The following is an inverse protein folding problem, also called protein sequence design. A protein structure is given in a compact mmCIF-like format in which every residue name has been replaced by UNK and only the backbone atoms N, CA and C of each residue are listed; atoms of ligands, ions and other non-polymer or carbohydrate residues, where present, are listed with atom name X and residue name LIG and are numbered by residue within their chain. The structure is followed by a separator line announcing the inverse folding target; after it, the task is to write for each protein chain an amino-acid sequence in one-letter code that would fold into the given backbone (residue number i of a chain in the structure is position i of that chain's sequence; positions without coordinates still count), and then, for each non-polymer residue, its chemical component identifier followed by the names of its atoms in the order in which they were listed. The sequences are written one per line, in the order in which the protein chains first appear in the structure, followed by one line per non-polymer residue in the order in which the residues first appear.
data_IF_864406719973
#
_entry.id   IF_864406719973
#
_cell.length_a   1.000
_cell.length_b   1.000
_cell.length_c   1.000
_cell.angle_alpha   90.00
_cell.angle_beta   90.00
_cell.angle_gamma   90.00
#
_symmetry.space_group_name_H-M   'P 1'
#
loop_
_entity.id
_entity.type
_entity.pdbx_description
1 polymer ?
#
# COMPACT_ATOMS: atom_id res chain seq x y z
N UNK A 1 12.91 -4.61 9.59
CA UNK A 1 11.31 -4.35 9.14
C UNK A 1 11.27 -2.71 9.81
N UNK A 2 10.61 -2.03 8.55
CA UNK A 2 9.98 -0.66 8.67
C UNK A 2 9.30 -0.42 8.02
N UNK A 3 8.07 -1.63 7.94
CA UNK A 3 6.29 -1.73 7.83
C UNK A 3 6.10 -2.67 9.47
N UNK A 4 5.03 -1.49 10.68
CA UNK A 4 4.72 -2.93 11.37
C UNK A 4 3.17 -2.19 11.73
N UNK A 5 2.45 -3.24 11.85
CA UNK A 5 0.96 -3.35 11.93
C UNK A 5 0.90 -3.58 13.71
N UNK A 6 0.22 -2.62 14.14
CA UNK A 6 -0.79 -2.49 14.91
C UNK A 6 -2.40 -3.17 15.20
N UNK A 7 -2.59 -4.08 15.62
CA UNK A 7 -4.24 -4.96 15.32
C UNK A 7 -4.81 -4.19 16.57
N UNK A 8 -4.15 -4.05 17.69
CA UNK A 8 -5.32 -3.12 18.37
C UNK A 8 -5.65 -2.13 18.51
N UNK A 9 -4.94 -1.08 17.65
CA UNK A 9 -4.76 0.12 17.53
C UNK A 9 -5.49 0.55 15.69
N UNK A 10 -5.88 -0.47 15.36
CA UNK A 10 -5.63 -0.14 13.92
C UNK A 10 -4.18 0.69 13.33
N UNK A 11 -3.41 0.55 13.50
CA UNK A 11 -2.64 1.33 13.32
C UNK A 11 -1.40 1.15 12.51
N UNK A 12 -1.01 1.29 11.16
CA UNK A 12 0.64 0.74 10.56
C UNK A 12 1.45 2.47 10.97
N UNK A 13 2.53 1.89 10.94
CA UNK A 13 3.80 2.50 11.08
C UNK A 13 4.48 2.20 9.94
N UNK A 14 5.02 3.26 8.91
CA UNK A 14 6.35 2.76 8.05
C UNK A 14 6.76 4.36 7.86
N UNK A 15 8.31 4.02 7.81
CA UNK A 15 9.06 4.88 7.33
C UNK A 15 9.13 5.81 8.83
N UNK A 16 8.57 5.40 10.04
CA UNK A 16 8.60 6.58 10.93
C UNK A 16 7.19 7.52 11.24
N UNK A 17 6.92 7.27 9.75
CA UNK A 17 5.11 7.65 9.94
C UNK A 17 4.05 6.90 10.78
N UNK A 18 3.17 7.57 12.05
CA UNK A 18 2.27 6.61 12.09
C UNK A 18 0.29 6.73 11.63
N UNK A 19 0.13 6.30 11.02
CA UNK A 19 -1.59 6.00 10.64
C UNK A 19 -2.32 5.27 11.17
N UNK A 20 -3.34 6.20 11.59
CA UNK A 20 -4.28 5.39 12.61
C UNK A 20 -5.43 5.44 11.55
N UNK A 21 -5.94 3.93 11.37
CA UNK A 21 -7.00 3.90 10.32
C UNK A 21 -8.77 3.05 10.84
N UNK A 22 -9.52 3.30 10.36
CA UNK A 22 -10.63 2.40 10.51
C UNK A 22 -10.22 1.06 10.44
N UNK A 23 -11.49 0.12 10.70
CA UNK A 23 -10.68 -1.09 10.81
C UNK A 23 -10.45 -1.79 9.54
N UNK A 24 -11.53 -1.05 8.49
CA UNK A 24 -11.97 -2.39 7.30
C UNK A 24 -10.47 -1.56 6.73
N UNK A 25 -10.34 -0.92 6.45
CA UNK A 25 -8.79 0.26 5.85
C UNK A 25 -7.31 -0.76 6.33
N UNK A 26 -7.75 -0.41 7.38
CA UNK A 26 -6.55 -1.60 8.22
C UNK A 26 -6.49 -2.78 7.69
N UNK A 27 -7.61 -3.74 7.79
CA UNK A 27 -7.67 -4.65 7.27
C UNK A 27 -7.37 -4.84 5.69
N UNK A 28 -8.00 -4.63 5.05
CA UNK A 28 -7.33 -4.33 3.35
C UNK A 28 -5.91 -4.25 3.52
N UNK A 29 -5.57 -3.18 4.06
CA UNK A 29 -4.01 -2.94 3.79
C UNK A 29 -3.40 -3.96 4.47
N UNK A 30 -3.57 -4.75 5.34
CA UNK A 30 -2.82 -5.85 5.98
C UNK A 30 -3.26 -7.10 4.96
N UNK A 31 -4.15 -7.35 4.40
CA UNK A 31 -4.59 -8.18 3.95
C UNK A 31 -3.45 -8.29 2.12
N UNK A 32 -3.63 -7.28 1.86
CA UNK A 32 -2.53 -7.04 0.58
C UNK A 32 -1.53 -6.83 1.22
N UNK A 33 -0.60 -6.47 1.91
CA UNK A 33 0.61 -6.72 2.32
C UNK A 33 1.04 -7.71 3.24
N UNK A 34 0.50 -8.86 3.37
CA UNK A 34 0.55 -9.97 4.18
C UNK A 34 0.61 -10.95 2.62
N UNK A 35 -0.29 -10.70 1.12
CA UNK A 35 -0.57 -11.46 0.21
C UNK A 35 1.15 -10.99 -0.70
N UNK A 36 1.41 -9.40 -0.58
CA UNK A 36 2.84 -9.10 -1.43
C UNK A 36 3.76 -9.94 -0.53
N UNK A 37 3.90 -9.83 0.46
CA UNK A 37 5.17 -10.82 1.38
C UNK A 37 5.44 -11.92 0.76
N UNK A 38 4.40 -13.02 1.34
CA UNK A 38 4.30 -14.24 0.56
C UNK A 38 4.64 -14.28 -0.72
N UNK A 39 4.55 -13.19 -1.92
CA UNK A 39 5.41 -13.45 -3.04
C UNK A 39 6.80 -13.20 -3.17
N UNK A 40 7.06 -12.05 -2.40
CA UNK A 40 8.61 -12.00 -2.55
C UNK A 40 9.19 -13.16 -1.74
N UNK A 41 8.77 -13.58 -0.33
CA UNK A 41 9.14 -14.86 0.06
C UNK A 41 9.19 -15.93 -1.25
N UNK A 42 8.22 -16.27 -1.99
CA UNK A 42 8.22 -17.81 -3.42
C UNK A 42 9.03 -17.43 -4.07
N UNK A 43 9.69 -15.77 -4.57
CA UNK A 43 10.70 -15.81 -5.63
C UNK A 43 11.95 -14.95 -4.77
N UNK A 44 12.19 -15.34 -3.59
CA UNK A 44 13.56 -14.63 -3.07
C UNK A 44 13.55 -13.23 -3.17
N UNK A 45 12.62 -12.49 -3.90
CA UNK A 45 13.31 -10.96 -4.05
C UNK A 45 12.95 -10.31 -2.93
N UNK A 46 13.18 -10.35 -1.72
CA UNK A 46 12.82 -9.89 -0.26
C UNK A 46 13.34 -8.35 -0.28
N UNK A 47 14.81 -8.51 -0.76
CA UNK A 47 15.26 -7.20 -0.61
C UNK A 47 14.93 -6.07 -1.85
N UNK A 48 14.57 -6.63 -2.81
CA UNK A 48 14.23 -5.71 -3.68
C UNK A 48 12.56 -5.40 -3.59
N UNK A 49 11.95 -6.14 -3.27
CA UNK A 49 10.49 -6.12 -2.35
C UNK A 49 10.32 -4.75 -1.21
N UNK A 50 11.34 -5.24 -0.31
CA UNK A 50 11.56 -3.89 1.13
C UNK A 50 10.92 -2.93 0.44
N UNK A 51 12.07 -2.13 -0.34
CA UNK A 51 11.45 -0.75 -0.38
C UNK A 51 10.35 -0.65 -1.22
N UNK A 52 9.66 -1.23 -2.09
CA UNK A 52 8.50 -1.15 -2.98
C UNK A 52 7.03 -1.39 -1.90
N UNK A 53 7.27 -2.37 -0.75
CA UNK A 53 6.19 -2.49 0.35
C UNK A 53 5.90 -1.13 1.08
N UNK A 54 6.99 -0.48 1.25
CA UNK A 54 6.99 1.00 2.05
C UNK A 54 6.86 1.97 1.01
N UNK A 55 6.82 1.97 -0.06
CA UNK A 55 6.45 2.96 -0.68
C UNK A 55 4.75 3.09 -1.06
N UNK A 56 4.29 1.89 -1.19
CA UNK A 56 2.86 1.21 -1.52
C UNK A 56 2.33 1.04 -0.02
N UNK A 57 2.62 0.38 0.92
CA UNK A 57 2.05 0.78 2.02
C UNK A 57 1.64 2.53 2.51
N UNK A 58 2.79 3.34 2.23
CA UNK A 58 2.57 4.23 2.52
C UNK A 58 1.44 4.96 2.34
N UNK A 59 1.52 4.89 0.54
CA UNK A 59 0.29 5.50 -0.13
C UNK A 59 -1.24 4.86 -0.18
N UNK A 60 -0.56 3.90 0.70
CA UNK A 60 -2.85 2.80 0.29
C UNK A 60 -2.51 3.92 2.24
N UNK A 61 -2.02 3.90 2.94
CA UNK A 61 -2.30 3.93 4.37
C UNK A 61 -2.83 5.66 4.67
N UNK A 62 -2.38 6.74 3.68
CA UNK A 62 -2.47 7.81 3.43
C UNK A 62 -3.56 8.36 2.89
N UNK A 63 -3.77 7.35 1.33
CA UNK A 63 -5.09 7.16 0.44
C UNK A 63 -6.20 6.84 1.82
N UNK A 64 -6.78 5.79 2.20
CA UNK A 64 -7.65 5.03 3.30
C UNK A 64 -7.62 6.01 4.18
N UNK A 65 -6.92 7.18 4.67
CA UNK A 65 -7.01 7.82 5.84
C UNK A 65 -7.40 8.81 5.29
N UNK A 66 -8.19 9.48 4.41
CA UNK A 66 -8.45 10.15 3.76
C UNK A 66 -10.06 9.77 3.08
N UNK A 67 -10.26 8.43 2.32
CA UNK A 67 -11.24 7.96 2.05
C UNK A 67 -11.86 7.70 2.78
N UNK A 68 -11.36 6.92 4.18
CA UNK A 68 -11.85 6.25 4.77
C UNK A 68 -12.82 5.59 4.83
N UNK A 69 -13.21 4.58 4.42
CA UNK A 69 -14.08 3.71 3.97
C UNK A 69 -15.05 3.03 5.11
N UNK A 70 -16.47 2.87 4.97
CA UNK A 70 -17.18 2.56 5.69
C UNK A 70 -17.44 0.77 6.13
N UNK A 71 -17.14 0.32 4.82
CA UNK A 71 -17.38 -1.31 5.16
C UNK A 71 -15.94 -1.79 4.30
N UNK A 72 -15.65 -2.92 4.32
CA UNK A 72 -14.75 -3.67 3.70
C UNK A 72 -14.73 -3.91 1.98
N UNK A 73 -15.92 -3.70 1.47
CA UNK A 73 -16.24 -3.88 0.47
C UNK A 73 -16.20 -2.76 -0.16
N UNK A 74 -15.96 -1.46 0.66
CA UNK A 74 -15.69 -0.06 -0.24
C UNK A 74 -14.37 -0.27 -0.03
N UNK A 75 -13.75 -0.44 0.76
CA UNK A 75 -12.39 -0.73 0.99
C UNK A 75 -11.66 -1.00 -0.28
N UNK A 76 -12.24 -2.71 -0.44
CA UNK A 76 -11.86 -3.36 -1.88
C UNK A 76 -12.19 -2.50 -2.72
N UNK A 77 -13.59 -2.09 -3.22
CA UNK A 77 -13.53 -0.78 -4.29
C UNK A 77 -12.22 -0.05 -4.87
N UNK A 78 -12.15 0.67 -3.08
CA UNK A 78 -11.33 1.55 -3.50
C UNK A 78 -9.45 0.94 -3.99
N UNK A 79 -9.28 0.08 -2.98
CA UNK A 79 -8.18 -0.67 -3.78
C UNK A 79 -7.96 -0.88 -5.22
N UNK A 80 -8.76 -1.58 -5.49
CA UNK A 80 -8.91 -1.53 -7.14
C UNK A 80 -8.80 -0.33 -8.26
N UNK A 81 -9.15 0.97 -7.61
CA UNK A 81 -9.21 2.26 -8.29
C UNK A 81 -8.15 3.00 -8.25
N UNK A 82 -7.25 2.60 -6.88
CA UNK A 82 -6.02 3.13 -6.12
C UNK A 82 -4.86 2.73 -7.25
N UNK A 83 -5.15 1.05 -7.53
CA UNK A 83 -3.80 0.28 -8.03
C UNK A 83 -3.85 0.51 -9.31
N UNK A 84 -4.89 0.79 -9.75
CA UNK A 84 -5.19 0.87 -11.51
C UNK A 84 -4.30 2.28 -12.17
N UNK A 85 -5.16 3.80 -10.68
CA UNK A 85 -4.48 4.84 -10.65
C UNK A 85 -2.99 5.18 -10.53
N UNK A 86 -2.46 4.09 -9.98
CA UNK A 86 -1.12 3.60 -9.62
C UNK A 86 -0.35 3.65 -10.78
N UNK A 87 -0.57 2.25 -11.41
CA UNK A 87 -0.02 1.92 -12.43
C UNK A 87 0.03 2.74 -13.37
N UNK A 88 -1.20 3.68 -13.92
CA UNK A 88 -1.26 4.18 -14.77
C UNK A 88 -0.69 5.56 -14.61
N UNK A 89 -0.41 6.05 -13.58
CA UNK A 89 0.35 7.05 -13.22
C UNK A 89 1.80 6.86 -13.15
N UNK A 90 2.22 5.42 -12.87
CA UNK A 90 3.73 5.68 -13.01
C UNK A 90 4.19 5.25 -14.37
N UNK A 91 3.41 4.58 -15.14
CA UNK A 91 3.51 4.93 -16.35
C UNK A 91 3.53 5.72 -17.36
N UNK A 92 3.33 6.79 -16.74
CA UNK A 92 2.90 8.00 -17.73
C UNK A 92 4.00 9.09 -16.89
N UNK A 93 4.69 8.75 -15.94
CA UNK A 93 5.51 9.79 -15.21
C UNK A 93 7.28 8.61 -16.29
N UNK A 94 7.28 7.53 -16.23
CA UNK A 94 8.17 7.00 -17.07
C UNK A 94 8.22 7.71 -18.73
N UNK A 95 7.16 7.60 -19.02
CA UNK A 95 6.55 7.88 -20.58
C UNK A 95 7.50 9.58 -20.85
N UNK A 96 7.25 10.22 -19.69
CA UNK A 96 7.70 11.69 -19.53
C UNK A 96 9.37 11.85 -19.49
N UNK A 97 9.33 11.03 -18.28
CA UNK A 97 11.24 10.87 -18.38
C UNK A 97 12.09 10.37 -19.83
N UNK A 98 11.35 9.43 -20.16
CA UNK A 98 11.79 8.94 -21.15
C UNK A 98 11.96 9.97 -22.65
N UNK A 99 10.82 10.74 -22.72
CA UNK A 99 10.88 11.32 -23.69
C UNK A 99 11.83 13.12 -23.26
N UNK A 100 12.16 13.49 -21.93
CA UNK A 100 12.73 14.50 -21.72
C UNK A 100 14.35 13.93 -21.61
N UNK A 101 14.34 12.92 -21.84
CA UNK A 101 16.37 12.23 -22.13
C UNK A 101 16.88 11.81 -24.05
#
# INVERSE_FOLDING_TARGET
MSVEFNLTLNQVKVKGSVFSLNPYSFEAIKRWYDKFLKWCENYDVMTYCQKDMEEEVEYLAEAFRLLAPKSLEEAEEYFAVLERAYDSTEGKIKEVFVRAM
#
